data_IF_550547891959
#
_entry.id   IF_550547891959
#
_cell.length_a   1.000
_cell.length_b   1.000
_cell.length_c   1.000
_cell.angle_alpha   90.00
_cell.angle_beta   90.00
_cell.angle_gamma   90.00
#
_symmetry.space_group_name_H-M   'P 1'
#
loop_
_entity.id
_entity.type
_entity.pdbx_description
1 polymer ?
#
# COMPACT_ATOMS: atom_id res chain seq x y z
N UNK A 1 19.03 0.21 11.88
CA UNK A 1 19.13 -0.67 11.43
C UNK A 1 18.85 -0.04 9.58
N UNK A 2 19.16 -0.80 8.71
CA UNK A 2 18.87 -0.11 7.16
C UNK A 2 17.38 -0.81 6.70
N UNK A 3 16.71 -1.39 7.18
CA UNK A 3 15.65 -1.98 6.88
C UNK A 3 14.56 -1.97 8.07
N UNK A 4 13.60 -2.12 7.83
CA UNK A 4 12.37 -2.11 8.55
C UNK A 4 11.54 -2.97 8.17
N UNK A 5 11.48 -3.91 9.17
CA UNK A 5 10.30 -5.27 8.82
C UNK A 5 8.68 -4.78 8.89
N UNK A 6 8.12 -5.44 8.02
CA UNK A 6 6.64 -4.57 8.03
C UNK A 6 5.87 -6.24 8.27
N UNK A 7 4.94 -6.10 8.72
CA UNK A 7 4.16 -7.42 8.77
C UNK A 7 3.27 -7.61 7.37
N UNK A 8 2.75 -8.95 7.30
CA UNK A 8 2.17 -9.14 6.38
C UNK A 8 1.21 -8.25 5.74
N UNK A 9 1.09 -7.60 4.85
CA UNK A 9 0.32 -7.10 3.71
C UNK A 9 -1.09 -7.19 4.00
N UNK A 10 -1.19 -8.34 3.65
CA UNK A 10 -2.54 -8.89 4.20
C UNK A 10 -3.98 -9.01 5.12
N UNK A 11 -2.74 -9.09 6.67
CA UNK A 11 -3.56 -8.68 7.62
C UNK A 11 -3.58 -7.70 8.40
N UNK A 12 -2.72 -6.63 7.43
CA UNK A 12 -3.29 -5.29 8.36
C UNK A 12 -4.69 -4.70 7.35
N UNK A 13 -5.18 -3.47 8.29
CA UNK A 13 -6.46 -2.86 8.30
C UNK A 13 -5.48 -1.45 7.37
N UNK A 14 -5.93 -1.60 5.78
CA UNK A 14 -5.40 -0.30 5.14
C UNK A 14 -6.82 0.92 4.88
N UNK A 15 -6.17 1.99 5.01
CA UNK A 15 -7.14 3.34 4.51
C UNK A 15 -7.83 2.78 3.23
N UNK A 16 -8.96 2.89 3.21
CA UNK A 16 -9.25 2.91 1.32
C UNK A 16 -8.81 4.36 1.08
N UNK A 17 -8.78 3.87 -0.62
CA UNK A 17 -8.30 5.61 -1.45
C UNK A 17 -9.58 6.02 -1.80
N UNK A 18 -11.19 5.77 -1.43
CA UNK A 18 -11.89 6.12 -1.67
C UNK A 18 -12.39 6.77 -3.37
N UNK A 19 -12.07 5.65 -4.07
CA UNK A 19 -12.64 5.37 -5.69
C UNK A 19 -13.68 4.41 -5.66
N UNK A 20 -14.55 5.53 -5.84
CA UNK A 20 -15.91 4.96 -5.88
C UNK A 20 -16.33 3.59 -5.16
N UNK A 21 -16.42 2.50 -6.51
CA UNK A 21 -16.54 1.18 -6.14
C UNK A 21 -15.52 0.53 -6.65
N UNK A 22 -14.59 0.61 -6.40
CA UNK A 22 -12.86 0.20 -6.75
C UNK A 22 -12.35 0.01 -4.96
N UNK A 23 -12.37 -1.37 -4.37
CA UNK A 23 -11.94 -1.87 -3.28
C UNK A 23 -10.16 -1.43 -3.67
N UNK A 24 -9.71 -0.47 -3.58
CA UNK A 24 -8.62 -0.02 -3.45
C UNK A 24 -7.91 0.64 -2.00
N UNK A 25 -6.41 -0.09 -2.03
CA UNK A 25 -5.65 0.79 -0.59
C UNK A 25 -4.17 1.14 -1.28
N UNK A 26 -3.99 1.96 -0.89
CA UNK A 26 -2.34 2.34 -0.57
C UNK A 26 -2.05 2.38 0.44
N UNK A 27 -0.83 1.86 0.69
CA UNK A 27 0.06 2.59 2.08
C UNK A 27 1.73 3.07 1.24
N UNK A 28 2.23 3.77 1.76
CA UNK A 28 3.97 4.33 1.54
C UNK A 28 4.41 3.60 2.44
N UNK A 29 5.05 2.69 2.17
CA UNK A 29 5.69 1.66 3.53
C UNK A 29 7.45 1.83 3.58
N UNK A 30 8.43 2.51 2.69
CA UNK A 30 9.24 3.35 2.80
C UNK A 30 9.46 4.15 2.26
N UNK A 31 9.63 5.51 2.65
CA UNK A 31 10.23 6.87 2.09
C UNK A 31 11.99 7.32 2.42
N UNK A 32 12.53 7.19 1.73
CA UNK A 32 13.90 7.03 1.94
C UNK A 32 14.33 8.58 2.42
N UNK A 33 15.16 8.50 3.97
CA UNK A 33 15.40 9.86 4.74
C UNK A 33 16.03 10.16 3.86
N UNK A 34 17.47 9.75 2.81
CA UNK A 34 17.91 10.32 2.00
C UNK A 34 17.60 11.07 0.87
N UNK A 35 17.85 12.47 0.95
CA UNK A 35 17.23 13.64 -0.20
C UNK A 35 17.78 13.42 -1.14
N UNK A 36 19.05 12.78 -1.60
CA UNK A 36 20.14 12.89 -2.52
C UNK A 36 19.50 11.66 -3.55
N UNK A 37 19.02 10.62 -2.60
CA UNK A 37 18.55 9.14 -3.07
C UNK A 37 17.13 8.71 -2.68
N UNK A 38 16.37 9.09 -3.08
CA UNK A 38 14.92 9.35 -3.25
C UNK A 38 14.69 7.70 -3.52
N UNK A 39 14.66 6.42 -2.54
CA UNK A 39 13.48 5.63 -2.74
C UNK A 39 12.61 5.17 -2.20
N UNK A 40 11.41 5.47 -3.05
CA UNK A 40 9.99 5.42 -2.81
C UNK A 40 8.96 3.91 -2.89
N UNK A 41 9.28 3.02 -2.19
CA UNK A 41 8.39 2.15 -2.09
C UNK A 41 7.13 1.40 -1.87
N UNK A 42 6.14 1.65 -2.74
CA UNK A 42 4.34 1.16 -2.16
C UNK A 42 3.84 -0.07 -2.21
N UNK A 43 2.94 -0.32 -1.44
CA UNK A 43 2.30 -1.76 -1.80
C UNK A 43 0.68 -1.50 -1.89
N UNK A 44 0.10 -1.94 -3.56
CA UNK A 44 -1.29 -1.59 -3.76
C UNK A 44 -1.87 -2.82 -3.15
N UNK A 45 -2.83 -2.61 -2.47
CA UNK A 45 -3.89 -4.16 -2.51
C UNK A 45 -5.13 -4.20 -3.17
N UNK A 46 -5.52 -4.69 -4.19
CA UNK A 46 -6.36 -4.77 -4.58
C UNK A 46 -7.96 -5.71 -4.10
N UNK A 47 -8.96 -5.76 -3.56
CA UNK A 47 -9.97 -6.79 -3.68
C UNK A 47 -10.40 -7.13 -4.52
N UNK A 48 -11.49 -8.58 -5.08
CA UNK A 48 -11.62 -8.73 -5.45
C UNK A 48 -13.26 -7.92 -5.68
N UNK A 49 -13.33 -7.56 -6.69
CA UNK A 49 -15.08 -6.90 -6.96
C UNK A 49 -16.37 -7.48 -7.46
N UNK A 50 -17.13 -6.91 -7.49
CA UNK A 50 -18.36 -7.52 -7.42
C UNK A 50 -18.23 -8.26 -9.33
N UNK A 51 -19.10 -8.91 -8.92
CA UNK A 51 -19.48 -9.83 -10.16
C UNK A 51 -20.47 -8.91 -11.26
N UNK A 52 -20.47 -8.90 -12.79
CA UNK A 52 -20.16 -8.17 -13.35
C UNK A 52 -21.77 -9.30 -13.82
N UNK A 53 -22.93 -9.23 -13.77
CA UNK A 53 -24.04 -10.25 -13.74
C UNK A 53 -24.45 -9.71 -15.73
#
# INVERSE_FOLDING_TARGET
MAFKHFEQIKSQELPSMEIGNVPAFLKDFAVSEDSEKPITCGLFRLEAGESLQ
#
